data_IF_563721138354
#
_entry.id   IF_563721138354
#
_cell.length_a   1.000
_cell.length_b   1.000
_cell.length_c   1.000
_cell.angle_alpha   90.00
_cell.angle_beta   90.00
_cell.angle_gamma   90.00
#
_symmetry.space_group_name_H-M   'P 1'
#
loop_
_entity.id
_entity.type
_entity.pdbx_description
1 polymer ?
#
# COMPACT_ATOMS: atom_id res chain seq x y z
N UNK A 1 14.27 9.90 -5.92
CA UNK A 1 13.45 10.74 -5.85
C UNK A 1 12.06 9.84 -6.36
N UNK A 2 12.00 8.69 -6.49
CA UNK A 2 10.79 7.71 -6.60
C UNK A 2 9.35 7.58 -5.41
N UNK A 3 9.94 7.80 -4.35
CA UNK A 3 9.23 7.37 -2.91
C UNK A 3 7.96 8.92 -2.70
N UNK A 4 8.21 9.99 -3.74
CA UNK A 4 7.45 11.13 -3.31
C UNK A 4 6.47 11.31 -4.09
N UNK A 5 6.17 10.34 -5.46
CA UNK A 5 5.26 10.49 -6.41
C UNK A 5 3.90 9.36 -6.19
N UNK A 6 3.90 8.89 -5.16
CA UNK A 6 2.53 7.89 -4.25
C UNK A 6 1.81 8.81 -4.16
N UNK A 7 1.98 9.74 -3.21
CA UNK A 7 1.29 11.01 -2.59
C UNK A 7 0.24 11.16 -3.61
N UNK A 8 1.05 11.97 -4.90
CA UNK A 8 0.54 12.81 -5.99
C UNK A 8 -0.62 12.22 -6.89
N UNK A 9 -0.62 10.66 -6.70
CA UNK A 9 -1.45 9.55 -7.48
C UNK A 9 -2.82 8.84 -6.81
N UNK A 10 -2.79 9.08 -5.56
CA UNK A 10 -3.85 8.20 -5.12
C UNK A 10 -5.73 9.11 -5.54
N UNK A 11 -5.07 9.73 -6.48
CA UNK A 11 -6.28 10.73 -6.92
C UNK A 11 -6.64 10.08 -8.78
N UNK A 12 -5.59 9.34 -9.63
CA UNK A 12 -5.44 9.29 -10.76
C UNK A 12 -4.68 7.99 -11.04
N UNK A 13 -5.89 7.24 -11.80
CA UNK A 13 -5.75 6.19 -12.69
C UNK A 13 -4.59 6.04 -13.85
N UNK A 14 -3.69 5.48 -13.28
CA UNK A 14 -2.62 5.51 -14.39
C UNK A 14 -1.83 4.51 -13.77
N UNK A 15 -2.25 2.85 -14.88
CA UNK A 15 -1.29 1.97 -15.28
C UNK A 15 0.13 1.73 -15.42
N UNK A 16 1.04 1.25 -14.87
CA UNK A 16 2.68 1.17 -15.03
C UNK A 16 3.89 1.72 -14.63
N UNK A 17 3.04 3.04 -13.44
CA UNK A 17 4.28 4.15 -13.23
C UNK A 17 5.47 3.83 -11.81
N UNK A 18 5.35 2.51 -11.34
CA UNK A 18 6.22 2.59 -9.76
C UNK A 18 6.91 1.23 -9.72
N UNK A 19 8.02 0.42 -11.05
CA UNK A 19 8.62 -0.38 -11.40
C UNK A 19 9.48 -0.21 -9.96
N UNK A 20 9.27 -1.49 -9.32
CA UNK A 20 10.33 -1.16 -7.99
C UNK A 20 10.52 -0.54 -6.91
N UNK A 21 9.75 -0.01 -6.56
CA UNK A 21 9.28 1.20 -5.69
C UNK A 21 8.85 0.35 -3.98
N UNK A 22 9.09 0.47 -3.12
CA UNK A 22 8.81 0.18 -1.91
C UNK A 22 7.55 1.06 -1.43
N UNK A 23 6.66 0.48 -0.99
CA UNK A 23 5.71 1.48 -0.03
C UNK A 23 6.22 2.68 0.71
N UNK A 24 5.76 3.79 0.50
CA UNK A 24 6.66 4.52 1.72
C UNK A 24 5.67 4.39 3.03
N UNK A 25 6.54 3.79 4.28
CA UNK A 25 5.58 3.83 5.56
C UNK A 25 5.05 4.42 6.20
N UNK A 26 4.96 5.94 5.73
CA UNK A 26 4.41 7.62 5.94
C UNK A 26 2.95 7.26 5.55
N UNK A 27 2.65 6.91 4.47
CA UNK A 27 1.53 6.39 3.66
C UNK A 27 0.13 5.81 4.76
N UNK A 28 1.24 4.23 5.42
CA UNK A 28 0.17 3.46 6.81
C UNK A 28 0.53 4.65 7.93
N UNK A 29 1.13 5.91 8.57
CA UNK A 29 0.87 6.57 9.40
C UNK A 29 -0.16 7.46 9.06
N UNK A 30 -1.05 7.54 7.80
CA UNK A 30 -1.58 8.58 7.87
C UNK A 30 -3.27 8.78 8.77
N UNK A 31 -3.77 8.86 9.68
CA UNK A 31 -4.72 8.76 10.89
C UNK A 31 -5.65 9.19 9.78
N UNK A 32 -6.10 10.08 8.66
CA UNK A 32 -7.28 10.61 7.92
C UNK A 32 -7.19 9.46 6.47
N UNK A 33 -6.76 7.81 6.76
CA UNK A 33 -6.60 7.46 5.87
C UNK A 33 -7.08 5.92 5.94
N UNK A 34 -8.29 6.29 5.04
CA UNK A 34 -10.25 4.65 5.71
C UNK A 34 -9.77 4.17 4.33
N UNK A 35 -9.04 4.28 3.17
CA UNK A 35 -9.33 3.13 1.93
C UNK A 35 -7.75 3.37 1.37
N UNK A 36 -7.11 2.49 1.15
CA UNK A 36 -5.84 2.44 0.22
C UNK A 36 -5.73 1.20 -0.56
N UNK A 37 -5.78 2.10 -2.31
CA UNK A 37 -5.85 0.95 -3.18
C UNK A 37 -4.88 1.24 -4.47
N UNK A 38 -3.53 0.24 -4.16
CA UNK A 38 -2.51 0.35 -4.75
C UNK A 38 -2.20 -0.99 -5.32
N UNK A 39 -3.40 -1.80 -5.66
CA UNK A 39 -3.34 -3.03 -6.66
C UNK A 39 -3.36 -2.57 -8.02
N UNK A 40 -2.47 -3.76 -8.82
CA UNK A 40 -2.27 -3.87 -10.14
C UNK A 40 -1.47 -2.63 -10.62
N UNK A 41 0.08 -2.87 -9.56
CA UNK A 41 1.04 -2.14 -10.14
C UNK A 41 2.50 -3.04 -9.69
N UNK A 42 3.72 -2.70 -9.89
CA UNK A 42 4.98 -2.75 -9.77
C UNK A 42 5.42 -2.89 -8.77
N UNK A 43 5.10 -2.44 -7.27
CA UNK A 43 5.43 -2.14 -6.17
C UNK A 43 6.08 -3.35 -5.75
N UNK A 44 7.50 -3.39 -5.03
CA UNK A 44 8.30 -4.31 -4.28
C UNK A 44 8.48 -4.10 -2.86
N UNK A 45 9.59 -5.01 -2.08
CA UNK A 45 9.77 -4.99 -0.98
C UNK A 45 8.21 -5.25 -0.09
N UNK A 46 8.88 -5.42 1.48
CA UNK A 46 7.55 -5.34 2.37
C UNK A 46 6.40 -4.32 2.59
N UNK A 47 5.50 -4.86 3.15
CA UNK A 47 4.13 -4.26 3.28
C UNK A 47 4.67 -3.68 4.57
N UNK A 48 4.59 -2.33 5.25
CA UNK A 48 5.18 -1.95 6.82
C UNK A 48 4.42 -2.36 7.80
N UNK A 49 5.20 -2.88 9.08
CA UNK A 49 4.61 -3.50 10.09
C UNK A 49 3.58 -2.09 10.75
N UNK A 50 3.23 -1.16 10.46
CA UNK A 50 2.66 -0.15 10.94
C UNK A 50 1.69 0.34 9.60
N UNK A 51 0.17 0.71 10.64
CA UNK A 51 -1.21 0.63 9.85
C UNK A 51 -1.76 2.20 10.68
N UNK A 52 -2.54 2.55 9.80
CA UNK A 52 -3.03 3.62 10.55
C UNK A 52 -4.65 3.11 10.87
N UNK A 53 -4.82 3.68 12.34
CA UNK A 53 -5.92 3.23 12.76
C UNK A 53 -7.26 3.31 11.89
N UNK A 54 -7.68 4.12 10.94
CA UNK A 54 -8.09 3.96 10.86
C UNK A 54 -8.66 3.62 9.02
N UNK A 55 -7.47 3.03 8.67
CA UNK A 55 -7.50 2.23 7.66
C UNK A 55 -8.46 0.79 7.79
N UNK A 56 -9.78 1.11 6.94
CA UNK A 56 -10.50 0.05 6.93
C UNK A 56 -10.48 -0.93 5.59
N UNK A 57 -10.25 -0.45 4.54
CA UNK A 57 -9.70 -1.35 3.23
C UNK A 57 -8.58 -1.24 2.74
N UNK A 58 -7.89 -2.08 2.15
CA UNK A 58 -6.86 -1.80 1.71
C UNK A 58 -6.46 -2.81 0.37
N UNK A 59 -5.96 -2.26 -0.70
CA UNK A 59 -5.86 -3.51 -1.65
C UNK A 59 -4.52 -3.30 -2.05
N UNK A 60 -3.56 -4.24 -2.32
CA UNK A 60 -2.66 -4.40 -2.49
C UNK A 60 -2.30 -5.40 -4.05
N UNK A 61 -2.82 -6.17 -4.33
CA UNK A 61 -3.42 -7.09 -5.05
C UNK A 61 -2.02 -7.11 -6.34
N UNK A 62 -1.78 -7.65 -7.46
CA UNK A 62 -1.23 -7.58 -8.71
C UNK A 62 -0.29 -7.03 -8.19
N UNK A 63 1.43 -6.78 -7.20
CA UNK A 63 1.88 -6.08 -6.95
C UNK A 63 3.30 -6.74 -6.65
N UNK A 64 4.23 -6.99 -6.44
CA UNK A 64 5.70 -7.90 -6.33
C UNK A 64 6.22 -7.48 -5.30
N UNK A 65 5.36 -7.30 -4.30
CA UNK A 65 5.88 -7.43 -2.44
C UNK A 65 6.21 -8.58 -2.08
N UNK A 66 6.95 -8.72 -1.17
CA UNK A 66 7.94 -9.74 -0.60
C UNK A 66 8.11 -9.61 0.84
N UNK A 67 8.34 -10.90 1.32
CA UNK A 67 8.24 -10.39 3.10
C UNK A 67 7.44 -10.86 3.94
N UNK A 68 7.53 -10.74 5.31
CA UNK A 68 6.28 -11.08 5.82
C UNK A 68 5.24 -10.47 6.19
N UNK A 69 3.92 -10.80 5.98
CA UNK A 69 3.24 -10.47 6.46
C UNK A 69 2.98 -9.22 7.88
N UNK A 70 2.65 -8.43 8.02
CA UNK A 70 2.31 -7.71 9.21
C UNK A 70 1.16 -8.15 9.93
N UNK A 71 1.33 -8.31 11.55
CA UNK A 71 0.40 -8.23 12.43
C UNK A 71 -0.93 -8.02 12.16
N UNK A 72 -1.66 -6.72 11.85
CA UNK A 72 -2.72 -6.16 11.45
C UNK A 72 -3.00 -6.94 10.08
N UNK A 73 -2.53 -7.62 9.34
CA UNK A 73 -3.37 -8.00 8.52
C UNK A 73 -4.51 -9.20 9.22
N UNK A 74 -4.34 -9.59 10.32
CA UNK A 74 -5.12 -10.69 11.36
C UNK A 74 -6.00 -9.57 11.60
N UNK A 75 -6.31 -8.22 11.87
CA UNK A 75 -6.90 -7.90 12.65
C UNK A 75 -8.76 -7.19 12.16
N UNK A 76 -9.19 -7.97 11.46
CA UNK A 76 -10.26 -8.07 10.45
C UNK A 76 -10.17 -6.79 9.87
N UNK A 77 -9.19 -6.64 9.20
CA UNK A 77 -8.97 -5.55 7.93
C UNK A 77 -9.32 -6.53 6.53
N UNK A 78 -10.42 -5.84 5.54
CA UNK A 78 -10.04 -6.43 4.23
C UNK A 78 -8.70 -6.29 3.27
N UNK A 79 -8.22 -6.96 3.20
CA UNK A 79 -6.43 -6.85 2.69
C UNK A 79 -6.50 -8.04 1.04
N UNK A 80 -6.67 -7.29 0.39
CA UNK A 80 -6.40 -8.22 -1.02
C UNK A 80 -5.05 -8.34 -1.74
N UNK A 81 -4.18 -9.61 -1.36
CA UNK A 81 -3.12 -9.54 -1.50
C UNK A 81 -2.68 -10.83 -2.90
N UNK A 82 -2.79 -10.68 -4.09
CA UNK A 82 -2.66 -11.83 -4.92
C UNK A 82 -1.88 -11.35 -6.61
#
# INVERSE_FOLDING_TARGET
MCCLRVLYHLISRNYNLYKNCEIPSALFTMNSLQYLFLGNNSLSGAIPSQKSETLQTIDLSYNFLSGNLPSWVNSGLQLYVS
#
